data_IF_286089645319
#
_entry.id   IF_286089645319
#
_cell.length_a   1.000
_cell.length_b   1.000
_cell.length_c   1.000
_cell.angle_alpha   90.00
_cell.angle_beta   90.00
_cell.angle_gamma   90.00
#
_symmetry.space_group_name_H-M   'P 1'
#
loop_
_entity.id
_entity.type
_entity.pdbx_description
1 polymer ?
#
# COMPACT_ATOMS: atom_id res chain seq x y z
N UNK A 1 -11.03 15.66 -3.28
CA UNK A 1 -10.99 14.14 -2.20
C UNK A 1 -9.10 13.87 -2.28
N UNK A 2 -8.56 14.42 -1.23
CA UNK A 2 -7.32 13.37 -1.86
C UNK A 2 -6.88 11.93 -1.77
N UNK A 3 -6.22 11.77 -2.70
CA UNK A 3 -5.92 9.79 -3.45
C UNK A 3 -7.31 9.71 -3.67
N UNK A 4 -8.08 9.49 -3.77
CA UNK A 4 -9.31 8.74 -4.28
C UNK A 4 -8.66 8.20 -5.12
N UNK A 5 -9.47 6.96 -5.46
CA UNK A 5 -9.56 5.97 -6.67
C UNK A 5 -10.25 6.19 -7.92
N UNK A 6 -9.43 6.11 -8.58
CA UNK A 6 -10.28 6.50 -10.11
C UNK A 6 -10.17 5.02 -11.21
N UNK A 7 -11.19 4.28 -11.03
CA UNK A 7 -11.10 3.06 -11.27
C UNK A 7 -11.75 3.32 -13.71
N UNK A 8 -11.05 2.56 -13.98
CA UNK A 8 -11.15 2.64 -15.90
C UNK A 8 -12.34 1.53 -15.88
N UNK A 9 -12.62 1.15 -15.11
CA UNK A 9 -13.21 -0.41 -15.28
C UNK A 9 -12.61 -1.72 -16.31
N UNK A 10 -11.60 -1.62 -16.48
CA UNK A 10 -10.61 -3.07 -17.31
C UNK A 10 -9.89 -2.92 -16.47
N UNK A 11 -9.80 -3.49 -15.38
CA UNK A 11 -8.28 -3.61 -14.37
C UNK A 11 -7.00 -2.78 -14.42
N UNK A 12 -7.41 -1.05 -14.99
CA UNK A 12 -6.54 -0.14 -14.78
C UNK A 12 -7.03 1.25 -13.99
N UNK A 13 -6.06 2.21 -13.94
CA UNK A 13 -7.10 3.60 -13.16
C UNK A 13 -5.68 4.27 -12.53
N UNK A 14 -5.95 4.90 -11.92
CA UNK A 14 -5.13 6.09 -11.60
C UNK A 14 -5.77 6.53 -10.13
N UNK A 15 -5.30 7.78 -9.45
CA UNK A 15 -5.20 7.85 -8.18
C UNK A 15 -5.02 9.53 -8.19
N UNK A 16 -6.66 10.16 -7.50
CA UNK A 16 -5.84 11.41 -7.55
C UNK A 16 -4.94 11.69 -6.91
N UNK A 17 -4.25 13.51 -6.82
CA UNK A 17 -3.21 13.51 -6.04
C UNK A 17 -3.70 14.64 -4.14
N UNK A 18 -2.95 15.02 -3.95
CA UNK A 18 -2.83 15.37 -2.53
C UNK A 18 -4.13 16.46 -2.15
N UNK A 19 -4.56 17.60 -3.34
CA UNK A 19 -5.44 18.28 -3.36
C UNK A 19 -6.92 17.64 -4.33
N UNK A 20 -6.96 16.24 -4.77
CA UNK A 20 -7.67 15.47 -5.11
C UNK A 20 -8.21 15.68 -6.97
N UNK A 21 -7.17 16.23 -7.22
CA UNK A 21 -7.13 16.24 -8.74
C UNK A 21 -6.57 15.34 -9.31
N UNK A 22 -6.55 14.96 -10.27
CA UNK A 22 -6.43 14.12 -11.62
C UNK A 22 -6.30 14.36 -12.79
N UNK A 23 -5.75 13.67 -13.62
CA UNK A 23 -5.19 14.08 -14.95
C UNK A 23 -5.96 12.92 -15.65
N UNK A 24 -6.81 13.36 -16.87
CA UNK A 24 -6.97 12.26 -17.89
C UNK A 24 -7.48 13.21 -19.16
N UNK A 25 -6.98 12.76 -20.14
CA UNK A 25 -7.61 12.72 -21.43
C UNK A 25 -8.03 11.99 -22.50
N UNK A 26 -8.68 11.95 -23.46
CA UNK A 26 -8.86 10.72 -24.29
C UNK A 26 -7.67 10.76 -25.29
N UNK A 27 -6.91 11.29 -25.50
CA UNK A 27 -5.54 11.64 -25.85
C UNK A 27 -4.75 10.25 -25.44
N UNK A 28 -5.02 10.49 -24.29
CA UNK A 28 -4.09 9.69 -23.28
C UNK A 28 -5.05 8.13 -23.17
N UNK A 29 -6.25 8.05 -23.34
CA UNK A 29 -7.01 7.37 -22.89
C UNK A 29 -8.51 7.04 -23.51
N UNK A 30 -7.88 6.56 -24.96
CA UNK A 30 -9.09 6.62 -25.87
C UNK A 30 -10.02 5.46 -25.56
N UNK A 31 -9.70 4.54 -25.33
CA UNK A 31 -11.18 3.07 -24.82
C UNK A 31 -11.31 3.88 -23.53
N UNK A 32 -10.76 4.53 -22.73
CA UNK A 32 -11.69 4.54 -21.35
C UNK A 32 -13.60 5.78 -21.80
N UNK A 33 -14.42 5.04 -21.79
CA UNK A 33 -15.91 5.40 -21.73
C UNK A 33 -16.22 6.11 -20.21
N UNK A 34 -16.18 5.61 -18.97
CA UNK A 34 -16.53 5.07 -17.83
C UNK A 34 -15.27 5.74 -16.93
N UNK A 35 -15.39 6.40 -15.87
CA UNK A 35 -14.69 6.54 -14.95
C UNK A 35 -15.72 5.71 -13.43
N UNK A 36 -15.23 5.15 -12.49
CA UNK A 36 -15.20 4.98 -11.13
C UNK A 36 -14.72 5.22 -9.95
N UNK A 37 -15.57 6.37 -8.74
CA UNK A 37 -14.42 6.89 -8.74
C UNK A 37 -14.76 6.65 -6.99
N UNK A 38 -13.74 5.95 -6.42
CA UNK A 38 -14.14 5.56 -4.89
C UNK A 38 -12.84 6.62 -3.76
N UNK A 39 -13.60 7.01 -2.63
CA UNK A 39 -12.72 7.69 -1.97
C UNK A 39 -13.75 7.27 -0.36
N UNK A 40 -12.78 6.93 0.34
CA UNK A 40 -13.05 6.32 2.25
C UNK A 40 -14.11 7.41 2.41
N UNK A 41 -15.15 6.35 3.31
CA UNK A 41 -16.42 7.91 3.30
C UNK A 41 -17.35 8.66 2.33
N UNK A 42 -17.13 7.85 1.03
CA UNK A 42 -18.08 8.20 0.02
C UNK A 42 -18.37 6.99 -0.50
N UNK A 43 -19.53 7.40 -1.63
CA UNK A 43 -20.34 6.48 -2.16
C UNK A 43 -19.53 6.69 -3.91
N UNK A 44 -19.49 5.19 -4.03
CA UNK A 44 -18.91 5.39 -5.54
C UNK A 44 -19.62 6.44 -6.67
N UNK A 45 -18.69 6.86 -7.61
CA UNK A 45 -19.52 8.05 -8.51
C UNK A 45 -19.36 7.42 -9.46
N UNK A 46 -19.79 6.82 -10.73
CA UNK A 46 -19.98 6.42 -12.12
C UNK A 46 -20.08 7.98 -12.58
N UNK A 47 -18.79 8.41 -13.58
CA UNK A 47 -18.81 9.28 -14.44
C UNK A 47 -18.42 8.75 -15.86
N UNK A 48 -19.46 9.48 -17.27
CA UNK A 48 -19.13 8.98 -18.22
C UNK A 48 -18.58 10.30 -18.94
N UNK A 49 -16.36 9.32 -19.80
CA UNK A 49 -15.76 10.28 -20.03
C UNK A 49 -16.07 11.65 -21.07
N UNK A 50 -17.52 11.04 -21.73
CA UNK A 50 -18.17 12.16 -23.01
C UNK A 50 -18.04 13.22 -22.36
N UNK A 51 -18.62 13.64 -21.34
CA UNK A 51 -19.40 14.99 -20.24
C UNK A 51 -18.68 14.75 -19.04
N UNK A 52 -17.25 14.64 -19.02
CA UNK A 52 -16.14 14.68 -17.68
C UNK A 52 -15.62 16.82 -17.42
N UNK A 53 -16.75 16.64 -16.31
CA UNK A 53 -16.53 18.18 -15.44
C UNK A 53 -14.97 18.05 -15.14
N UNK A 54 -14.64 19.19 -14.80
CA UNK A 54 -13.53 19.60 -14.43
C UNK A 54 -13.61 19.76 -12.93
N UNK A 55 -14.72 19.41 -12.28
CA UNK A 55 -14.96 19.00 -10.63
C UNK A 55 -15.94 18.39 -10.86
N UNK A 56 -15.78 17.16 -9.46
CA UNK A 56 -16.67 15.87 -9.23
C UNK A 56 -17.42 15.93 -7.96
N UNK A 57 -18.41 16.42 -7.40
CA UNK A 57 -18.44 15.76 -6.37
C UNK A 57 -19.48 14.53 -6.05
N UNK A 58 -18.59 14.22 -4.79
CA UNK A 58 -18.89 12.80 -3.87
C UNK A 58 -20.02 13.15 -3.18
N UNK A 59 -20.76 12.06 -2.94
CA UNK A 59 -22.01 12.03 -1.76
C UNK A 59 -21.56 11.30 -0.96
N UNK A 60 -21.11 12.06 0.63
CA UNK A 60 -21.06 11.34 1.59
C UNK A 60 -21.47 10.09 1.92
N UNK A 61 -21.18 9.44 2.34
CA UNK A 61 -21.55 7.54 3.35
C UNK A 61 -21.10 7.58 4.68
N UNK A 62 -22.23 7.74 5.34
CA UNK A 62 -21.88 8.10 6.62
C UNK A 62 -22.08 6.83 7.47
N UNK A 63 -21.96 5.55 7.22
CA UNK A 63 -22.19 4.22 7.13
C UNK A 63 -20.89 3.72 7.53
N UNK A 64 -19.53 4.11 6.96
CA UNK A 64 -18.23 3.64 6.75
C UNK A 64 -17.25 3.71 7.99
N UNK A 65 -17.88 4.62 8.86
CA UNK A 65 -17.07 4.98 10.27
C UNK A 65 -18.34 4.63 11.09
N UNK A 66 -17.93 3.56 11.59
CA UNK A 66 -17.32 3.04 13.29
C UNK A 66 -16.56 4.09 13.86
N UNK A 67 -16.76 5.21 13.94
CA UNK A 67 -16.02 5.98 15.23
C UNK A 67 -15.63 4.75 16.17
N UNK A 68 -14.67 4.25 16.05
CA UNK A 68 -13.31 3.45 16.77
C UNK A 68 -13.85 4.26 18.07
N UNK A 69 -14.47 4.10 18.99
CA UNK A 69 -15.02 4.82 20.28
C UNK A 69 -13.86 4.92 21.01
N UNK A 70 -13.10 6.12 21.09
CA UNK A 70 -12.00 6.09 21.42
C UNK A 70 -12.77 6.38 22.71
N UNK A 71 -12.82 5.09 23.35
CA UNK A 71 -13.26 5.38 25.29
C UNK A 71 -11.75 5.79 26.18
N UNK A 72 -11.60 7.07 26.10
CA UNK A 72 -10.64 7.70 26.80
C UNK A 72 -9.33 7.62 26.15
N UNK A 73 -8.54 8.53 25.95
CA UNK A 73 -7.23 9.01 25.38
C UNK A 73 -6.75 8.47 26.71
N UNK A 74 -6.14 6.95 25.93
CA UNK A 74 -5.59 5.82 26.84
C UNK A 74 -4.09 6.78 27.40
N UNK A 75 -3.91 7.57 28.36
CA UNK A 75 -2.86 8.23 29.00
C UNK A 75 -2.21 7.69 30.13
N UNK A 76 -1.32 7.21 30.45
CA UNK A 76 -0.57 6.27 31.55
C UNK A 76 1.04 6.17 31.33
N UNK A 77 1.52 5.28 31.85
CA UNK A 77 3.31 4.60 31.97
C UNK A 77 2.73 3.59 30.50
N UNK A 78 3.57 3.48 29.95
CA UNK A 78 3.52 2.68 28.73
C UNK A 78 4.88 2.11 28.84
N UNK A 79 4.87 0.82 28.44
CA UNK A 79 6.12 0.35 27.90
C UNK A 79 6.58 -0.05 26.32
N UNK A 80 7.62 0.49 25.98
CA UNK A 80 7.74 -0.26 24.14
C UNK A 80 8.09 -1.51 24.26
N UNK A 81 7.26 -1.84 22.92
CA UNK A 81 7.64 -3.61 22.39
C UNK A 81 7.67 -3.03 20.41
N UNK A 82 8.94 -3.84 20.42
CA UNK A 82 8.69 -3.95 18.91
C UNK A 82 9.27 -5.57 18.59
N UNK A 83 8.31 -5.53 17.30
CA UNK A 83 8.50 -6.71 16.45
C UNK A 83 9.26 -6.29 15.38
N UNK A 84 10.48 -7.23 15.33
CA UNK A 84 11.21 -6.79 14.50
C UNK A 84 11.06 -7.15 12.82
N UNK A 85 11.02 -6.07 11.83
CA UNK A 85 10.71 -6.62 10.89
C UNK A 85 12.14 -7.71 9.89
N UNK A 86 11.32 -8.28 8.93
CA UNK A 86 12.50 -9.46 8.61
C UNK A 86 12.54 -8.80 6.69
N UNK A 87 14.15 -9.04 6.75
CA UNK A 87 14.59 -8.51 5.33
C UNK A 87 15.73 -8.95 4.81
N UNK A 88 15.79 -8.73 3.90
CA UNK A 88 17.12 -9.28 2.69
C UNK A 88 17.40 -8.31 1.76
N UNK A 89 18.33 -8.79 1.17
CA UNK A 89 18.88 -7.83 0.24
C UNK A 89 18.83 -8.67 -1.07
N UNK A 90 18.27 -10.19 -1.25
CA UNK A 90 18.29 -10.69 -2.95
C UNK A 90 16.70 -10.11 -3.62
N UNK A 91 17.33 -9.65 -4.56
CA UNK A 91 16.76 -8.92 -5.70
C UNK A 91 15.22 -9.82 -6.27
N UNK A 92 15.78 -11.49 -6.24
CA UNK A 92 14.83 -12.43 -7.04
C UNK A 92 13.91 -12.49 -6.01
N UNK A 93 14.01 -12.52 -4.60
CA UNK A 93 13.28 -12.62 -3.21
C UNK A 93 12.12 -11.39 -2.94
N UNK A 94 11.89 -10.17 -4.06
CA UNK A 94 10.75 -9.30 -4.22
C UNK A 94 9.84 -9.17 -4.43
N UNK A 95 9.07 -8.75 -4.07
CA UNK A 95 7.97 -8.59 -4.82
C UNK A 95 8.18 -7.55 -6.05
N UNK A 96 7.31 -7.38 -6.80
CA UNK A 96 7.71 -6.05 -7.83
C UNK A 96 6.02 -5.65 -7.83
N UNK A 97 6.13 -4.35 -7.06
CA UNK A 97 5.42 -3.26 -6.84
C UNK A 97 4.77 -2.82 -8.17
N UNK A 98 3.41 -2.93 -8.49
CA UNK A 98 3.09 -1.89 -9.35
C UNK A 98 1.86 -0.76 -8.95
N UNK A 99 1.51 0.21 -9.50
CA UNK A 99 0.59 0.90 -8.95
C UNK A 99 -0.86 0.49 -8.41
N UNK A 100 -1.79 0.92 -7.77
CA UNK A 100 -3.01 -0.11 -7.35
C UNK A 100 -2.76 -1.04 -6.50
N UNK A 101 -1.13 -1.86 -6.24
CA UNK A 101 -0.89 -3.15 -5.70
C UNK A 101 -1.56 -2.19 -4.04
N UNK A 102 -1.69 -3.51 -3.13
CA UNK A 102 -1.68 -3.41 -1.77
C UNK A 102 -1.13 -4.30 -1.24
N UNK A 103 -0.40 -4.07 -0.41
CA UNK A 103 0.04 -5.57 0.60
C UNK A 103 -0.47 -5.27 2.31
N UNK A 104 -1.16 -6.61 2.63
CA UNK A 104 -1.53 -6.01 4.35
C UNK A 104 -1.22 -7.24 4.90
N UNK A 105 -0.55 -6.70 6.13
CA UNK A 105 0.50 -8.05 6.90
C UNK A 105 -0.70 -7.85 8.41
N UNK A 106 -0.99 -9.16 8.94
CA UNK A 106 -1.39 -9.30 10.15
C UNK A 106 -0.58 -9.21 11.13
N UNK A 107 -1.10 -8.37 12.74
CA UNK A 107 -0.54 -8.36 14.00
C UNK A 107 -1.33 -8.82 14.88
N UNK A 108 -1.33 -10.02 15.59
CA UNK A 108 -2.52 -10.19 16.41
C UNK A 108 -1.94 -9.28 17.59
N UNK A 109 -2.89 -9.33 18.37
CA UNK A 109 -3.02 -8.57 19.94
C UNK A 109 -2.69 -9.44 20.65
N UNK A 110 -1.17 -9.38 21.41
CA UNK A 110 -0.45 -10.40 22.11
C UNK A 110 -1.03 -9.82 23.58
N UNK A 111 -0.87 -8.85 24.25
CA UNK A 111 -0.65 -8.14 25.69
C UNK A 111 -1.89 -7.63 25.86
N UNK A 112 -2.11 -7.99 27.75
CA UNK A 112 -3.21 -7.68 28.24
C UNK A 112 -3.84 -6.44 28.58
N UNK A 113 -3.07 -5.29 27.93
CA UNK A 113 -3.33 -3.52 27.89
C UNK A 113 -3.58 -3.82 26.67
N UNK A 114 -3.76 -1.99 26.62
CA UNK A 114 -4.00 -1.29 25.50
C UNK A 114 -2.53 -1.38 24.97
N UNK A 115 -2.55 -1.50 23.33
CA UNK A 115 -1.42 -1.53 21.90
C UNK A 115 -1.71 -0.24 21.29
N UNK A 116 -1.15 0.88 21.24
CA UNK A 116 -1.42 1.61 20.20
C UNK A 116 0.19 1.83 19.68
N UNK A 117 0.25 1.71 18.32
CA UNK A 117 1.17 1.59 17.05
C UNK A 117 1.82 3.11 17.03
N UNK A 118 3.12 3.20 17.48
CA UNK A 118 3.78 4.18 17.67
C UNK A 118 4.70 4.13 16.31
N UNK A 119 5.44 2.94 15.42
CA UNK A 119 6.09 3.28 14.07
C UNK A 119 5.52 1.93 13.71
N UNK A 120 6.27 2.20 12.39
CA UNK A 120 6.32 0.96 11.63
C UNK A 120 7.30 1.06 10.96
N UNK A 121 8.13 -0.19 10.75
CA UNK A 121 9.15 -1.05 10.01
C UNK A 121 8.71 -1.63 8.79
N UNK A 122 9.33 -0.90 7.61
CA UNK A 122 8.70 -1.59 6.31
C UNK A 122 10.10 -1.95 5.67
N UNK A 123 10.24 -3.50 5.41
CA UNK A 123 11.59 -3.74 4.73
C UNK A 123 11.34 -3.11 2.71
N UNK A 124 12.27 -2.74 2.39
CA UNK A 124 12.18 -2.00 1.44
C UNK A 124 13.66 -2.71 0.55
N UNK A 125 13.88 -2.51 -0.68
CA UNK A 125 15.13 -3.19 -1.71
C UNK A 125 14.91 -1.91 -2.78
N UNK A 126 15.67 -0.77 -2.17
CA UNK A 126 16.08 0.17 -2.92
C UNK A 126 17.52 -0.80 -3.68
N UNK A 127 17.44 -1.12 -5.35
CA UNK A 127 18.61 -2.13 -6.46
C UNK A 127 20.04 -0.78 -5.87
N UNK A 128 20.23 0.24 -5.35
CA UNK A 128 21.05 0.73 -5.07
C UNK A 128 22.20 0.03 -4.18
N UNK A 129 21.66 -1.11 -3.62
CA UNK A 129 22.52 -2.15 -2.75
C UNK A 129 23.22 -2.80 -3.26
N UNK A 130 23.07 -3.14 -4.51
CA UNK A 130 23.51 -4.61 -5.26
C UNK A 130 24.61 -3.80 -6.70
N UNK A 131 24.50 -2.98 -7.02
CA UNK A 131 24.62 -2.13 -7.68
C UNK A 131 26.66 -2.34 -7.89
N UNK A 132 26.93 -1.94 -7.13
CA UNK A 132 28.34 -1.85 -6.70
C UNK A 132 28.72 -3.43 -6.89
N UNK A 133 28.47 -4.16 -7.20
CA UNK A 133 28.59 -5.55 -7.34
C UNK A 133 28.25 -6.22 -8.82
N UNK A 134 27.84 -5.30 -9.50
CA UNK A 134 27.24 -5.48 -11.47
C UNK A 134 28.66 -4.75 -11.49
N UNK A 135 29.49 -5.25 -12.70
CA UNK A 135 30.38 -5.06 -13.52
C UNK A 135 29.75 -4.14 -14.33
N UNK A 136 28.47 -4.25 -14.96
CA UNK A 136 27.79 -3.16 -16.18
C UNK A 136 28.11 -1.36 -15.61
N UNK A 137 28.79 -0.84 -15.97
CA UNK A 137 29.00 0.59 -15.71
C UNK A 137 28.22 1.28 -16.56
N UNK A 138 27.45 0.82 -17.41
CA UNK A 138 26.55 1.51 -18.46
C UNK A 138 24.94 1.75 -18.19
N UNK A 139 24.45 1.54 -16.60
CA UNK A 139 22.90 2.28 -16.40
C UNK A 139 23.18 2.97 -15.52
N UNK A 140 22.96 4.23 -15.77
CA UNK A 140 22.75 5.55 -14.60
C UNK A 140 21.99 4.79 -13.65
N UNK A 141 22.37 5.39 -12.48
CA UNK A 141 21.21 4.99 -11.23
C UNK A 141 20.63 6.28 -11.77
N UNK A 142 19.01 5.52 -11.60
CA UNK A 142 17.78 6.19 -12.26
C UNK A 142 17.26 6.74 -11.00
N UNK A 143 17.41 8.12 -10.08
CA UNK A 143 16.26 8.37 -8.99
C UNK A 143 15.08 8.01 -9.00
N UNK A 144 14.55 7.71 -7.92
CA UNK A 144 12.68 7.34 -7.77
C UNK A 144 12.51 7.66 -7.13
N UNK A 145 11.26 8.45 -6.97
CA UNK A 145 10.52 9.09 -5.19
C UNK A 145 8.99 8.39 -5.85
N UNK A 146 8.81 7.70 -4.86
CA UNK A 146 7.64 6.94 -5.01
C UNK A 146 6.70 7.37 -3.55
N UNK A 147 5.26 7.51 -3.76
CA UNK A 147 4.19 7.61 -3.05
C UNK A 147 3.44 6.60 -2.89
N UNK A 148 3.94 6.00 -1.05
CA UNK A 148 2.87 5.11 -0.82
C UNK A 148 1.58 6.01 0.53
N UNK A 149 0.71 4.78 0.24
CA UNK A 149 -0.52 5.29 1.21
C UNK A 149 -0.10 3.79 2.45
N UNK A 150 -0.71 4.16 4.18
CA UNK A 150 -0.45 3.04 4.82
C UNK A 150 -2.18 2.73 5.47
N UNK A 151 -2.41 1.95 5.28
CA UNK A 151 -3.77 1.62 5.40
C UNK A 151 -4.10 0.73 7.01
N UNK A 152 -5.15 0.78 7.58
CA UNK A 152 -5.52 0.02 9.15
C UNK A 152 -6.52 -0.51 8.76
N UNK A 153 -6.52 -1.48 8.76
CA UNK A 153 -8.19 -2.99 8.80
C UNK A 153 -8.23 -3.33 10.18
N UNK A 154 -9.43 -3.51 10.49
CA UNK A 154 -9.82 -4.61 11.18
C UNK A 154 -9.92 -6.30 10.94
N UNK A 155 -9.91 -6.75 11.42
CA UNK A 155 -9.50 -8.22 11.66
C UNK A 155 -11.29 -8.69 11.41
N UNK A 156 -11.51 -8.93 10.12
CA UNK A 156 -12.67 -9.48 9.42
C UNK A 156 -12.70 -11.15 9.44
N UNK A 157 -12.76 -12.08 10.16
CA UNK A 157 -12.19 -13.65 10.42
C UNK A 157 -11.09 -13.87 9.50
N UNK A 158 -10.03 -13.74 9.80
CA UNK A 158 -8.90 -13.88 9.56
C UNK A 158 -8.52 -12.68 7.93
N UNK A 159 -9.56 -11.94 7.38
CA UNK A 159 -9.02 -11.25 6.16
C UNK A 159 -9.16 -9.53 6.75
N UNK A 160 -8.62 -8.57 6.31
CA UNK A 160 -8.58 -7.51 6.35
C UNK A 160 -10.38 -6.87 6.08
N UNK A 161 -10.70 -6.56 7.09
CA UNK A 161 -12.28 -5.61 7.19
C UNK A 161 -12.27 -4.71 6.83
N UNK A 162 -13.44 -3.30 7.23
CA UNK A 162 -13.16 -1.81 6.98
C UNK A 162 -11.96 -1.47 7.43
N UNK A 163 -11.41 -0.01 7.54
CA UNK A 163 -10.77 1.03 7.84
C UNK A 163 -10.84 1.69 9.14
N UNK A 164 -10.16 1.40 10.09
CA UNK A 164 -9.92 1.58 11.42
C UNK A 164 -9.89 3.58 11.64
N UNK A 165 -9.20 3.58 11.19
CA UNK A 165 -9.01 5.48 10.75
C UNK A 165 -9.63 6.13 8.91
N UNK A 166 -10.11 7.17 9.34
CA UNK A 166 -10.53 8.01 8.48
C UNK A 166 -9.37 8.92 7.90
N UNK A 167 -8.34 9.28 8.19
CA UNK A 167 -7.05 9.62 8.07
C UNK A 167 -6.12 9.24 6.75
N UNK A 168 -5.65 9.85 6.19
CA UNK A 168 -5.02 9.14 4.81
C UNK A 168 -3.75 9.83 5.45
N UNK A 169 -2.70 8.98 5.62
CA UNK A 169 -1.30 8.84 5.86
C UNK A 169 -0.54 8.00 4.66
N UNK A 170 0.20 8.82 4.56
CA UNK A 170 1.13 9.06 3.38
C UNK A 170 2.56 9.20 3.48
N UNK A 171 3.55 8.63 2.58
CA UNK A 171 4.72 8.68 2.41
C UNK A 171 5.53 8.51 1.75
N UNK A 172 6.62 8.82 1.21
CA UNK A 172 7.51 8.99 -0.10
C UNK A 172 8.90 8.11 0.59
N UNK A 173 9.19 7.43 -0.67
CA UNK A 173 10.10 6.01 -0.91
C UNK A 173 11.25 6.94 -1.48
N UNK A 174 12.52 7.29 -1.54
CA UNK A 174 13.28 7.27 -2.66
C UNK A 174 14.81 6.53 -2.84
N UNK A 175 15.54 7.31 -3.42
CA UNK A 175 17.10 6.40 -3.49
C UNK A 175 17.83 6.94 -2.02
N UNK A 176 17.94 7.86 -1.23
CA UNK A 176 17.76 8.22 -0.20
C UNK A 176 17.53 7.74 0.86
N UNK A 177 16.47 6.45 0.90
CA UNK A 177 16.24 5.86 2.26
C UNK A 177 16.79 4.09 1.63
N UNK A 178 18.38 4.46 2.03
CA UNK A 178 19.31 3.07 1.91
C UNK A 178 19.39 2.00 2.67
N UNK A 179 18.77 2.35 3.64
CA UNK A 179 18.92 1.24 5.36
C UNK A 179 18.24 -0.20 4.97
N UNK A 180 17.38 -0.44 4.04
CA UNK A 180 17.00 -1.80 3.66
C UNK A 180 15.73 -2.17 4.23
N UNK A 181 15.42 -1.11 5.63
CA UNK A 181 14.23 -0.63 6.48
C UNK A 181 13.58 0.61 6.39
N UNK A 182 12.59 1.55 5.71
CA UNK A 182 12.00 2.04 6.06
C UNK A 182 11.31 2.46 7.52
N UNK A 183 10.84 4.10 8.07
CA UNK A 183 10.92 3.66 9.73
C UNK A 183 9.42 5.16 8.88
N UNK A 184 8.27 4.40 9.36
CA UNK A 184 7.03 5.32 9.84
C UNK A 184 7.20 5.82 11.00
N UNK A 185 6.93 7.21 11.62
CA UNK A 185 6.41 7.22 12.95
C UNK A 185 4.95 7.57 12.84
N UNK A 186 4.49 7.23 13.66
CA UNK A 186 2.93 7.18 13.72
C UNK A 186 2.53 7.62 15.18
N UNK A 187 3.45 8.33 16.24
CA UNK A 187 3.33 8.41 17.31
C UNK A 187 2.14 9.43 17.99
N UNK A 188 1.82 10.39 17.07
CA UNK A 188 1.21 11.71 16.69
C UNK A 188 -0.31 10.72 16.55
N UNK A 189 -0.22 9.80 16.14
CA UNK A 189 -1.72 8.81 15.34
C UNK A 189 -2.05 7.64 16.98
N UNK A 190 -3.67 7.90 16.49
CA UNK A 190 -4.23 7.34 17.98
C UNK A 190 -4.64 6.14 17.12
N UNK A 191 -3.60 5.32 16.91
CA UNK A 191 -4.05 3.58 16.05
C UNK A 191 -3.80 2.83 16.82
N UNK A 192 -4.98 2.50 17.72
CA UNK A 192 -4.86 1.42 18.65
C UNK A 192 -4.97 -0.58 18.05
N UNK A 193 -4.34 -1.72 18.55
CA UNK A 193 -4.51 -2.88 17.98
C UNK A 193 -6.11 -3.16 18.70
N UNK A 194 -6.73 -3.66 17.75
CA UNK A 194 -8.09 -4.54 18.66
C UNK A 194 -7.84 -5.82 19.26
N UNK A 195 -8.89 -6.54 20.32
CA UNK A 195 -8.33 -7.76 20.46
C UNK A 195 -8.22 -8.76 19.33
N UNK A 196 -9.69 -8.43 18.47
CA UNK A 196 -8.83 -9.66 17.19
C UNK A 196 -7.90 -9.44 16.48
N UNK A 197 -6.83 -8.27 16.65
CA UNK A 197 -5.70 -7.91 15.63
C UNK A 197 -5.99 -6.92 14.93
N UNK A 198 -5.04 -6.52 14.28
CA UNK A 198 -4.97 -5.94 13.40
C UNK A 198 -4.47 -5.90 11.70
N UNK A 199 -5.21 -5.46 10.54
CA UNK A 199 -4.21 -5.45 9.56
C UNK A 199 -3.51 -3.85 9.07
N UNK A 200 -2.31 -4.10 9.10
CA UNK A 200 -1.63 -2.95 8.55
C UNK A 200 -0.92 -3.40 7.01
N UNK A 201 -1.88 -2.12 6.22
CA UNK A 201 -1.05 -2.44 4.46
C UNK A 201 -0.16 -1.22 4.00
N UNK A 202 -0.01 -1.23 3.11
CA UNK A 202 0.89 -0.68 2.46
C UNK A 202 0.14 -0.09 0.64
N UNK A 203 -0.13 0.27 0.05
CA UNK A 203 -0.59 0.63 -1.00
C UNK A 203 0.57 1.65 -1.73
N UNK A 204 0.67 1.37 -2.67
CA UNK A 204 1.68 1.86 -4.16
C UNK A 204 0.44 3.08 -4.95
N UNK A 205 0.75 4.84 -4.43
CA UNK A 205 0.01 5.76 -5.39
C UNK A 205 0.68 5.72 -6.35
N UNK A 206 2.04 5.77 -7.15
CA UNK A 206 2.86 5.80 -7.90
C UNK A 206 4.07 6.96 -8.24
N UNK A 207 4.88 7.53 -8.85
CA UNK A 207 5.95 8.34 -8.50
C UNK A 207 5.55 9.47 -8.41
N UNK A 208 6.11 10.47 -7.55
CA UNK A 208 6.46 11.73 -7.42
C UNK A 208 7.15 12.49 -8.25
N UNK A 209 6.76 14.04 -8.36
CA UNK A 209 8.18 15.06 -8.71
C UNK A 209 9.09 15.36 -7.38
N UNK A 210 9.89 16.17 -7.45
CA UNK A 210 10.74 16.62 -6.75
C UNK A 210 10.28 17.21 -5.39
N UNK A 211 9.05 17.81 -5.50
CA UNK A 211 8.48 18.44 -4.36
C UNK A 211 7.20 17.15 -3.39
N UNK A 212 7.22 16.10 -4.31
CA UNK A 212 6.73 14.74 -3.56
C UNK A 212 4.84 14.84 -4.04
N UNK A 213 5.09 15.84 -4.96
CA UNK A 213 3.43 15.93 -5.84
C UNK A 213 3.65 14.32 -6.81
N UNK A 214 2.03 13.96 -6.38
CA UNK A 214 2.03 13.06 -7.04
C UNK A 214 1.93 13.03 -8.64
N UNK A 215 2.39 12.46 -9.64
CA UNK A 215 2.49 12.46 -11.20
C UNK A 215 1.30 11.32 -11.98
N UNK A 216 1.02 11.86 -12.84
CA UNK A 216 -0.01 11.30 -13.33
C UNK A 216 0.79 9.79 -14.28
N UNK A 217 0.44 8.74 -13.53
CA UNK A 217 1.43 7.58 -14.04
C UNK A 217 0.86 6.58 -14.74
N UNK A 218 0.86 6.43 -15.37
CA UNK A 218 0.37 5.41 -16.76
C UNK A 218 0.76 3.47 -15.99
N UNK A 219 -0.10 2.92 -15.94
CA UNK A 219 0.19 1.64 -15.40
C UNK A 219 1.15 0.43 -16.49
N UNK A 220 1.04 1.12 -17.70
CA UNK A 220 1.99 0.57 -18.25
C UNK A 220 3.20 1.37 -19.13
N UNK A 221 4.00 1.03 -19.56
CA UNK A 221 4.87 1.99 -20.74
C UNK A 221 4.36 1.10 -21.95
N UNK A 222 4.20 1.72 -23.20
CA UNK A 222 4.61 1.21 -24.50
C UNK A 222 5.62 1.13 -25.05
N UNK A 223 5.40 0.29 -25.56
CA UNK A 223 6.91 -0.23 -26.27
C UNK A 223 6.85 -0.74 -27.62
N UNK A 224 7.85 -0.13 -28.69
CA UNK A 224 7.43 -0.18 -30.33
C UNK A 224 8.23 -1.54 -30.23
N UNK A 225 7.47 -2.65 -30.96
CA UNK A 225 8.11 -3.76 -31.22
C UNK A 225 8.22 -4.17 -32.49
N UNK A 226 8.98 -4.86 -33.57
CA UNK A 226 9.09 -5.05 -34.93
C UNK A 226 7.25 -5.96 -35.02
N UNK A 227 6.59 -6.61 -34.48
CA UNK A 227 5.09 -6.53 -34.13
C UNK A 227 4.21 -5.94 -33.72
N UNK A 228 4.48 -4.10 -33.63
CA UNK A 228 3.35 -3.18 -33.05
C UNK A 228 3.28 -3.19 -31.65
N UNK A 229 3.02 -2.25 -31.12
CA UNK A 229 3.32 -1.63 -29.88
C UNK A 229 2.54 -2.67 -28.79
N UNK A 230 3.40 -2.58 -27.58
CA UNK A 230 3.13 -3.72 -26.46
C UNK A 230 3.36 -3.11 -25.14
N UNK A 231 2.59 -3.44 -24.65
CA UNK A 231 1.89 -2.99 -23.40
C UNK A 231 2.45 -3.61 -21.98
N UNK A 232 3.80 -2.97 -21.28
CA UNK A 232 4.46 -3.39 -20.46
C UNK A 232 4.45 -2.87 -18.58
N UNK A 233 3.75 -4.06 -18.10
CA UNK A 233 3.52 -3.09 -17.06
C UNK A 233 4.91 -2.46 -16.37
N UNK A 234 4.37 -1.08 -15.28
CA UNK A 234 5.86 -0.33 -15.03
C UNK A 234 5.84 -0.67 -13.32
N UNK A 235 6.96 -1.17 -13.32
CA UNK A 235 7.76 -1.64 -11.70
C UNK A 235 7.83 -0.48 -11.17
N UNK A 236 7.15 0.01 -9.91
CA UNK A 236 8.04 0.63 -9.20
C UNK A 236 8.36 0.44 -8.07
N UNK A 237 9.63 1.20 -7.32
CA UNK A 237 10.49 1.00 -6.83
C UNK A 237 9.70 1.61 -5.43
N UNK A 238 10.80 2.01 -4.00
CA UNK A 238 11.05 0.36 -3.84
C UNK A 238 10.44 -1.33 -4.09
N UNK A 239 11.50 -2.13 -3.95
CA UNK A 239 11.04 -3.38 -4.24
C UNK A 239 10.89 -3.71 -2.84
N UNK A 240 9.65 -4.77 -2.29
CA UNK A 240 9.37 -5.44 -1.29
C UNK A 240 10.27 -6.51 -1.34
N UNK A 241 10.95 -6.98 0.04
CA UNK A 241 11.86 -8.06 0.15
C UNK A 241 10.57 -8.77 0.95
N UNK A 242 10.25 -9.78 0.18
CA UNK A 242 9.47 -11.04 0.90
C UNK A 242 10.17 -12.05 1.59
N UNK A 243 9.66 -13.23 2.21
CA UNK A 243 10.45 -13.54 3.02
C UNK A 243 9.30 -15.01 3.55
N UNK A 244 10.66 -16.43 3.54
CA UNK A 244 9.68 -17.52 4.13
C UNK A 244 10.76 -17.63 5.58
N UNK A 245 11.18 -16.69 6.12
CA UNK A 245 11.43 -16.91 7.98
C UNK A 245 10.29 -16.97 8.89
N UNK A 246 9.14 -16.95 7.99
CA UNK A 246 8.16 -16.12 8.72
C UNK A 246 7.38 -17.63 7.98
N UNK A 247 6.71 -18.73 9.66
CA UNK A 247 6.25 -19.84 9.30
C UNK A 247 4.44 -19.40 8.93
N UNK A 248 4.07 -18.08 9.96
CA UNK A 248 2.44 -18.12 9.68
C UNK A 248 2.32 -17.50 8.36
N UNK A 249 1.16 -17.67 7.39
CA UNK A 249 0.69 -17.37 6.39
C UNK A 249 0.12 -15.83 6.54
N UNK A 250 0.47 -14.40 6.89
CA UNK A 250 0.04 -13.36 7.63
C UNK A 250 0.06 -12.42 6.70
N UNK A 251 0.68 -12.53 5.18
CA UNK A 251 0.38 -11.50 4.20
C UNK A 251 -0.71 -12.06 3.50
N UNK A 252 -1.80 -10.62 2.38
CA UNK A 252 -2.49 -10.72 1.94
C UNK A 252 -2.14 -9.66 0.91
N UNK A 253 -2.46 -9.77 -0.32
CA UNK A 253 -2.59 -8.59 -1.67
C UNK A 253 -3.81 -8.34 -1.76
N UNK A 254 -3.67 -7.26 -2.27
CA UNK A 254 -5.72 -6.80 -3.33
C UNK A 254 -4.61 -5.58 -4.00
N UNK A 255 -5.19 -6.16 -5.17
CA UNK A 255 -5.15 -4.95 -7.05
C UNK A 255 -6.55 -4.42 -7.05
N UNK A 256 -6.01 -2.74 -6.51
CA UNK A 256 -7.65 -1.79 -6.41
C UNK A 256 -8.45 -1.75 -7.43
N UNK A 257 -7.53 -2.24 -8.75
CA UNK A 257 -8.36 -1.88 -10.49
C UNK A 257 -8.70 -3.64 -10.67
N UNK A 258 -8.19 -4.62 -10.05
CA UNK A 258 -8.92 -5.65 -10.60
C UNK A 258 -9.28 -6.12 -9.58
N UNK A 259 -9.82 -7.83 -9.26
CA UNK A 259 -10.68 -8.93 -8.81
C UNK A 259 -11.20 -7.86 -7.84
N UNK A 260 -12.54 -6.84 -8.33
CA UNK A 260 -13.29 -6.02 -7.85
C UNK A 260 -12.63 -5.07 -6.18
N UNK A 261 -11.19 -5.63 -6.32
CA UNK A 261 -10.47 -5.11 -5.41
C UNK A 261 -10.88 -6.02 -3.80
N UNK A 262 -10.88 -7.05 -3.92
CA UNK A 262 -10.88 -8.14 -2.99
C UNK A 262 -9.54 -8.26 -2.81
N UNK A 263 -9.41 -8.98 -0.99
CA UNK A 263 -8.22 -9.58 -0.54
C UNK A 263 -8.02 -10.62 -0.83
N UNK A 264 -6.70 -11.10 -1.31
CA UNK A 264 -6.24 -12.97 -1.11
C UNK A 264 -4.76 -12.94 -0.12
N UNK A 265 -5.01 -13.89 0.68
CA UNK A 265 -3.95 -14.34 1.29
C UNK A 265 -2.83 -14.88 0.03
N UNK A 266 -1.41 -14.22 0.24
CA UNK A 266 -0.26 -14.38 -0.44
C UNK A 266 0.04 -16.17 -0.58
N UNK A 267 -0.75 -16.83 -0.90
CA UNK A 267 0.22 -18.39 -1.28
C UNK A 267 -0.57 -19.05 -2.08
N UNK A 268 0.22 -20.26 -2.89
CA UNK A 268 -0.28 -21.18 -4.34
C UNK A 268 -1.33 -21.52 -3.97
N UNK A 269 -2.30 -21.38 -2.76
CA UNK A 269 -3.97 -22.11 -3.25
C UNK A 269 -4.82 -21.23 -3.90
N UNK A 270 -4.07 -19.60 -3.59
CA UNK A 270 -5.10 -18.54 -3.98
C UNK A 270 -4.25 -17.81 -5.22
N UNK A 271 -3.28 -17.41 -5.83
CA UNK A 271 -2.48 -16.95 -6.64
C UNK A 271 -2.13 -18.14 -7.92
N UNK A 272 -2.58 -17.59 -8.69
CA UNK A 272 -2.02 -18.39 -10.08
C UNK A 272 -0.65 -19.43 -9.90
N UNK A 273 -0.69 -20.86 -10.55
CA UNK A 273 0.68 -21.37 -10.91
C UNK A 273 1.46 -20.52 -12.05
N UNK A 274 2.65 -20.18 -11.29
CA UNK A 274 3.47 -19.86 -11.35
C UNK A 274 4.19 -18.27 -10.64
N UNK A 275 3.75 -17.91 -9.70
CA UNK A 275 4.58 -16.98 -8.78
C UNK A 275 5.82 -17.60 -8.31
N UNK A 276 6.92 -17.03 -9.22
CA UNK A 276 8.11 -17.30 -8.16
C UNK A 276 8.51 -17.34 -6.79
N UNK A 277 8.31 -16.28 -6.42
CA UNK A 277 8.07 -16.45 -4.72
C UNK A 277 7.79 -17.71 -3.92
N UNK A 278 6.61 -17.71 -4.33
CA UNK A 278 5.42 -18.90 -3.73
C UNK A 278 5.76 -20.07 -4.07
N UNK A 279 6.81 -19.99 -5.31
CA UNK A 279 7.54 -21.13 -5.82
C UNK A 279 8.65 -21.71 -4.98
N UNK A 280 8.87 -20.92 -4.51
CA UNK A 280 9.85 -20.67 -3.37
C UNK A 280 9.69 -20.41 -1.61
N UNK A 281 8.49 -20.73 -1.29
CA UNK A 281 8.03 -20.44 -0.32
C UNK A 281 8.17 -19.14 0.66
N UNK A 282 8.28 -18.17 -0.52
CA UNK A 282 8.33 -16.69 0.29
C UNK A 282 6.85 -16.03 -0.27
N UNK A 283 6.05 -16.53 1.08
CA UNK A 283 4.85 -16.28 1.38
C UNK A 283 4.85 -15.15 2.17
N UNK A 284 5.43 -14.35 2.59
CA UNK A 284 5.29 -13.14 3.70
C UNK A 284 6.31 -12.17 3.30
N UNK A 285 5.37 -10.69 3.49
CA UNK A 285 5.97 -9.48 3.72
C UNK A 285 5.92 -9.07 5.07
N UNK A 286 7.71 -9.12 5.83
CA UNK A 286 8.66 -8.95 6.33
C UNK A 286 8.15 -7.61 7.86
N UNK A 287 7.07 -6.89 7.10
CA UNK A 287 6.77 -5.80 8.17
C UNK A 287 6.88 -5.87 9.73
N UNK A 288 7.31 -5.08 10.38
CA UNK A 288 7.63 -5.16 11.83
C UNK A 288 6.86 -4.00 12.11
N UNK A 289 6.41 -3.82 13.41
CA UNK A 289 5.95 -2.52 14.24
C UNK A 289 6.67 -2.11 15.67
N UNK A 290 6.35 -0.81 16.11
CA UNK A 290 6.68 -0.39 17.63
C UNK A 290 5.11 -0.34 18.34
N UNK A 291 4.99 -0.71 19.63
CA UNK A 291 4.11 -0.66 20.00
C UNK A 291 4.37 0.05 21.35
N UNK A 292 3.08 0.88 21.85
CA UNK A 292 2.72 1.74 23.16
C UNK A 292 2.30 0.32 23.44
N UNK A 293 2.56 -0.31 24.52
CA UNK A 293 1.73 -1.19 25.84
C UNK A 293 1.24 -0.53 27.00
N UNK A 294 0.68 -0.20 27.08
CA UNK A 294 -0.14 0.42 28.42
C UNK A 294 -0.31 -0.34 29.44
N UNK A 295 -0.32 -0.20 31.01
CA UNK A 295 -0.37 -0.43 32.05
C UNK A 295 -2.58 -1.02 31.95
N UNK A 296 -2.72 -1.86 32.39
CA UNK A 296 -4.03 -1.88 32.46
C UNK A 296 -4.54 -1.16 33.38
N UNK A 297 -5.44 -0.10 33.25
CA UNK A 297 -5.85 0.95 34.22
C UNK A 297 -6.93 -0.13 35.20
N UNK A 298 -6.82 -0.12 36.72
CA UNK A 298 -7.88 -0.90 37.56
C UNK A 298 -9.05 -0.22 37.32
N UNK A 299 -9.91 -1.07 36.60
CA UNK A 299 -11.25 -0.24 37.03
C UNK A 299 -11.81 -0.52 38.53
#
# INVERSE_FOLDING_TARGET
MPYATISFGNGNGLFADDEGGFYFTKKLYPDIDTLFITALGYKEKKVPTANLEEKIFMVPEVNHLKEVVVKTKVSGKFKIKQRDPVVHDDYFHCWLPTIESEIAVFFDHKEEGPQKISKLYLPIKSEASDWNKRKSSKTSKKPFSTLFKVNFYENNDGLPGESLISEEIVFIVNEKNKKGIFQLNLDDKDIFVPRSGIFVSIQILGYTDKQGKLLPNKKYKEVKTKRGIVKVSTTFRPLLPFTNKIASKKTYVKRIFLNSGKWVRFERKNIQKNNKLLQQGYNNYGMGLELKVYNKQKE
#
